data_IF_677825779141
#
_entry.id   IF_677825779141
#
_cell.length_a   1.000
_cell.length_b   1.000
_cell.length_c   1.000
_cell.angle_alpha   90.00
_cell.angle_beta   90.00
_cell.angle_gamma   90.00
#
_symmetry.space_group_name_H-M   'P 1'
#
loop_
_entity.id
_entity.type
_entity.pdbx_description
1 polymer ?
#
# COMPACT_ATOMS: atom_id res chain seq x y z
N UNK A 1 -0.95 35.93 10.87
CA UNK A 1 -1.81 35.18 11.66
C UNK A 1 -2.74 35.47 12.09
N UNK A 2 -3.09 36.66 12.66
CA UNK A 2 -4.83 37.31 13.28
C UNK A 2 -5.47 37.30 12.48
N UNK A 3 -5.12 37.76 11.25
CA UNK A 3 -6.14 38.09 9.53
C UNK A 3 -6.97 36.83 9.55
N UNK A 4 -5.84 35.80 9.73
CA UNK A 4 -6.22 34.14 8.91
C UNK A 4 -6.97 34.11 9.91
N UNK A 5 -6.97 33.92 11.34
CA UNK A 5 -8.40 33.58 12.57
C UNK A 5 -9.22 34.80 12.12
N UNK A 6 -9.13 35.48 12.08
CA UNK A 6 -10.45 36.25 12.18
C UNK A 6 -11.73 35.97 10.53
N UNK A 7 -10.57 35.54 9.79
CA UNK A 7 -11.45 35.15 8.90
C UNK A 7 -11.70 34.00 8.81
N UNK A 8 -11.62 33.13 9.51
CA UNK A 8 -11.83 31.55 10.03
C UNK A 8 -13.32 31.83 10.64
N UNK A 9 -12.97 32.17 12.32
CA UNK A 9 -14.36 33.10 12.51
C UNK A 9 -15.62 33.78 11.83
N UNK A 10 -15.17 34.39 11.11
CA UNK A 10 -16.01 34.58 10.10
C UNK A 10 -16.87 33.64 9.29
N UNK A 11 -16.13 32.71 9.09
CA UNK A 11 -16.31 32.14 8.17
C UNK A 11 -17.30 30.43 9.08
N UNK A 12 -17.11 30.63 9.91
CA UNK A 12 -17.40 29.77 10.92
C UNK A 12 -19.23 29.99 11.08
N UNK A 13 -19.28 31.28 11.14
CA UNK A 13 -20.22 32.00 11.75
C UNK A 13 -21.01 32.26 10.12
N UNK A 14 -20.78 32.68 9.03
CA UNK A 14 -21.37 32.91 8.18
C UNK A 14 -21.68 31.64 7.18
N UNK A 15 -20.63 30.17 6.97
CA UNK A 15 -21.28 28.83 6.59
C UNK A 15 -20.03 29.00 5.25
N UNK A 16 -19.69 30.19 4.99
CA UNK A 16 -18.84 30.34 4.12
C UNK A 16 -17.51 29.21 3.52
N UNK A 17 -17.26 28.49 2.72
CA UNK A 17 -16.49 27.78 2.55
C UNK A 17 -14.98 28.80 2.64
N UNK A 18 -14.00 27.65 3.18
CA UNK A 18 -12.82 28.12 3.07
C UNK A 18 -11.95 28.54 2.34
N UNK A 19 -12.04 27.55 0.93
CA UNK A 19 -11.59 27.28 -0.61
C UNK A 19 -12.19 28.32 -1.61
N UNK A 20 -12.04 29.96 -1.92
CA UNK A 20 -12.53 30.95 -2.60
C UNK A 20 -11.84 30.75 -4.26
N UNK A 21 -11.54 30.07 -4.91
CA UNK A 21 -10.69 30.08 -5.95
C UNK A 21 -10.64 31.29 -6.87
N UNK A 22 -11.96 31.69 -7.70
CA UNK A 22 -11.98 33.06 -8.13
C UNK A 22 -11.56 33.92 -7.31
N UNK A 23 -11.47 34.28 -5.88
CA UNK A 23 -10.95 35.51 -4.98
C UNK A 23 -9.45 35.22 -4.76
N UNK A 24 -8.97 34.32 -4.75
CA UNK A 24 -7.70 33.83 -4.61
C UNK A 24 -6.94 34.49 -6.23
N UNK A 25 -7.37 33.61 -7.20
CA UNK A 25 -7.02 34.03 -8.78
C UNK A 25 -7.04 35.81 -8.95
N UNK A 26 -8.20 36.48 -7.81
CA UNK A 26 -8.15 37.59 -8.21
C UNK A 26 -7.27 38.56 -7.81
N UNK A 27 -6.80 37.94 -6.50
CA UNK A 27 -5.94 38.37 -5.31
C UNK A 27 -4.14 37.82 -6.24
N UNK A 28 -3.62 37.17 -6.40
CA UNK A 28 -2.52 36.77 -7.60
C UNK A 28 -2.35 37.90 -8.41
N UNK A 29 -3.87 37.89 -9.90
CA UNK A 29 -3.45 39.19 -10.42
C UNK A 29 -3.56 40.02 -10.11
N UNK A 30 -3.74 40.73 -9.11
CA UNK A 30 -3.50 42.49 -8.34
C UNK A 30 -2.24 42.18 -8.09
N UNK A 31 -1.69 41.69 -7.37
CA UNK A 31 -0.02 41.35 -6.78
C UNK A 31 0.78 41.50 -8.07
N UNK A 32 0.30 40.41 -8.99
CA UNK A 32 0.92 40.27 -10.22
C UNK A 32 1.51 41.38 -10.80
N UNK A 33 0.30 42.01 -11.22
CA UNK A 33 0.11 43.46 -11.59
C UNK A 33 1.00 44.59 -11.12
N UNK A 34 1.69 44.38 -9.69
CA UNK A 34 2.16 44.86 -9.25
C UNK A 34 4.12 44.97 -9.67
N UNK A 35 4.29 44.15 -10.69
CA UNK A 35 5.72 43.40 -10.61
C UNK A 35 5.70 44.10 -12.19
N UNK A 36 7.58 44.04 -12.26
CA UNK A 36 7.57 45.46 -13.63
C UNK A 36 8.70 44.35 -14.46
N UNK A 37 8.78 42.84 -14.14
CA UNK A 37 9.49 41.99 -15.06
C UNK A 37 8.83 40.53 -14.59
N UNK A 38 9.14 39.31 -15.46
CA UNK A 38 8.63 38.13 -15.62
C UNK A 38 8.96 37.31 -14.33
N UNK A 39 10.20 37.80 -14.16
CA UNK A 39 10.83 36.73 -12.88
C UNK A 39 10.23 37.04 -11.39
N UNK A 40 10.01 38.44 -11.15
CA UNK A 40 9.15 38.61 -10.01
C UNK A 40 7.85 38.52 -10.35
N UNK A 41 7.22 38.47 -10.95
CA UNK A 41 5.70 37.72 -11.26
C UNK A 41 5.11 36.57 -11.34
N UNK A 42 6.34 35.75 -11.58
CA UNK A 42 6.46 34.30 -11.13
C UNK A 42 6.83 34.34 -9.11
N UNK A 43 7.69 34.91 -9.53
CA UNK A 43 7.85 34.22 -7.78
C UNK A 43 7.25 35.14 -6.68
N UNK A 44 6.43 36.15 -7.18
CA UNK A 44 5.44 37.14 -6.41
C UNK A 44 3.58 35.76 -6.46
N UNK A 45 3.59 35.60 -6.96
CA UNK A 45 2.69 34.37 -7.39
C UNK A 45 3.06 33.36 -6.46
N UNK A 46 3.99 32.65 -6.82
CA UNK A 46 4.14 31.61 -5.83
C UNK A 46 4.05 31.66 -4.12
N UNK A 47 4.74 32.99 -3.95
CA UNK A 47 4.78 33.38 -2.65
C UNK A 47 3.30 33.60 -2.11
N UNK A 48 2.45 34.20 -3.25
CA UNK A 48 1.10 34.58 -2.22
C UNK A 48 -0.02 33.31 -2.47
N UNK A 49 0.78 32.44 -3.19
CA UNK A 49 -0.05 31.04 -3.14
C UNK A 49 0.19 29.98 -2.26
N UNK A 50 1.41 30.08 -1.23
CA UNK A 50 1.87 29.76 0.01
C UNK A 50 1.56 30.15 0.46
N UNK A 51 1.35 31.65 0.91
CA UNK A 51 0.78 32.28 1.95
C UNK A 51 -1.14 32.11 2.13
N UNK A 52 -1.73 31.85 0.71
CA UNK A 52 -3.11 31.48 1.19
C UNK A 52 -3.14 30.21 1.21
N UNK A 53 -2.27 29.26 1.14
CA UNK A 53 -2.17 27.78 1.62
C UNK A 53 -1.96 27.82 2.72
N UNK A 54 -1.39 28.23 3.59
CA UNK A 54 -0.95 28.82 4.98
C UNK A 54 -2.07 29.05 5.85
N UNK A 55 -2.96 30.13 4.96
CA UNK A 55 -3.80 30.38 5.72
C UNK A 55 -5.36 29.80 5.80
N UNK A 56 -5.41 29.26 4.72
CA UNK A 56 -6.38 27.74 4.38
C UNK A 56 -6.30 26.43 5.41
N UNK A 57 -4.79 26.44 5.53
CA UNK A 57 -4.74 25.73 6.73
C UNK A 57 -5.09 25.98 7.98
N UNK A 58 -4.82 27.01 8.66
CA UNK A 58 -5.23 27.67 9.89
C UNK A 58 -6.38 27.89 10.12
N UNK A 59 -7.44 27.75 9.02
CA UNK A 59 -8.95 28.11 8.96
C UNK A 59 -9.37 27.03 9.11
N UNK A 60 -9.48 25.77 8.57
CA UNK A 60 -9.54 24.33 8.44
C UNK A 60 -9.06 24.08 9.83
N UNK A 61 -8.50 24.01 10.42
CA UNK A 61 -7.92 23.88 11.56
C UNK A 61 -8.96 24.37 12.76
N UNK A 62 -9.29 25.51 12.44
CA UNK A 62 -10.12 26.07 13.16
C UNK A 62 -11.63 25.60 13.17
N UNK A 63 -12.17 25.47 11.84
CA UNK A 63 -13.10 25.80 11.71
C UNK A 63 -13.52 23.71 11.95
N UNK A 64 -12.61 22.69 12.29
CA UNK A 64 -12.43 21.84 12.92
C UNK A 64 -12.73 21.38 14.46
N UNK A 65 -11.91 22.38 15.08
CA UNK A 65 -11.63 22.57 16.24
C UNK A 65 -13.61 23.08 16.97
N UNK A 66 -14.19 24.11 16.14
CA UNK A 66 -15.36 24.41 16.30
C UNK A 66 -16.86 22.98 15.59
N UNK A 67 -15.96 21.60 15.25
CA UNK A 67 -17.26 20.85 15.31
C UNK A 67 -17.51 20.96 13.51
N UNK A 68 -17.36 21.72 12.38
CA UNK A 68 -18.15 22.52 11.62
C UNK A 68 -18.10 21.51 10.65
N UNK A 69 -17.36 21.07 9.86
CA UNK A 69 -16.88 20.45 8.58
C UNK A 69 -15.74 19.21 8.63
N UNK A 70 -16.03 18.04 7.93
CA UNK A 70 -15.11 17.40 7.66
C UNK A 70 -14.95 15.68 8.48
N UNK A 71 -16.13 15.25 9.12
CA UNK A 71 -14.90 14.24 9.74
C UNK A 71 -15.14 13.27 8.63
N UNK A 72 -13.59 12.34 8.38
CA UNK A 72 -13.98 11.47 7.16
C UNK A 72 -14.61 10.41 7.52
N UNK A 73 -15.27 9.70 6.93
CA UNK A 73 -16.38 8.55 6.93
C UNK A 73 -15.93 7.32 7.85
N UNK A 74 -14.45 7.17 8.36
CA UNK A 74 -14.05 6.66 9.26
C UNK A 74 -14.28 6.45 11.22
N UNK A 75 -14.42 4.93 10.98
CA UNK A 75 -14.66 4.77 12.53
C UNK A 75 -13.36 4.16 13.69
N UNK A 76 -13.20 5.06 14.41
CA UNK A 76 -11.77 4.57 14.71
C UNK A 76 -11.86 3.66 16.12
N UNK A 77 -11.34 2.60 16.09
CA UNK A 77 -11.23 1.35 16.67
C UNK A 77 -10.28 1.22 17.96
N UNK A 78 -10.61 0.32 18.89
CA UNK A 78 -9.53 0.42 19.67
C UNK A 78 -8.49 -0.95 18.90
N UNK A 79 -9.22 -1.74 18.77
CA UNK A 79 -8.64 -3.20 18.10
C UNK A 79 -9.35 -3.42 16.94
N UNK A 80 -9.13 -4.09 15.80
CA UNK A 80 -10.10 -4.31 15.05
C UNK A 80 -10.91 -6.14 15.69
N UNK A 81 -11.89 -6.10 15.26
CA UNK A 81 -12.42 -7.19 15.38
C UNK A 81 -12.04 -8.55 14.88
N UNK A 82 -11.35 -9.14 14.78
CA UNK A 82 -11.18 -10.37 14.47
C UNK A 82 -11.06 -12.19 15.19
N UNK A 83 -12.40 -11.58 15.94
CA UNK A 83 -13.07 -12.81 16.52
C UNK A 83 -14.03 -13.43 15.50
N UNK A 84 -14.25 -14.56 15.22
CA UNK A 84 -14.62 -15.05 14.32
C UNK A 84 -14.77 -14.21 12.85
N UNK A 85 -13.62 -13.90 12.28
CA UNK A 85 -13.42 -13.31 11.30
C UNK A 85 -13.08 -13.92 10.06
N UNK A 86 -13.91 -14.04 8.85
CA UNK A 86 -13.43 -14.61 7.60
C UNK A 86 -12.50 -14.02 6.87
N UNK A 87 -11.39 -14.23 6.36
CA UNK A 87 -10.21 -13.56 6.13
C UNK A 87 -9.86 -14.50 4.61
N UNK A 88 -9.52 -13.56 3.60
CA UNK A 88 -9.55 -14.24 1.97
C UNK A 88 -7.77 -14.05 2.10
N UNK A 89 -6.98 -14.35 1.46
CA UNK A 89 -5.84 -14.32 0.77
C UNK A 89 -4.88 -15.14 -0.46
N UNK A 90 -4.48 -14.79 -1.21
CA UNK A 90 -4.15 -15.01 -2.41
C UNK A 90 -3.36 -15.58 -2.38
N UNK A 91 -3.59 -16.93 -3.43
CA UNK A 91 -2.28 -18.28 -3.42
C UNK A 91 -2.34 -18.84 -2.44
N UNK A 92 -1.67 -20.55 -2.59
CA UNK A 92 -2.02 -21.35 -2.38
C UNK A 92 -1.22 -21.63 -0.87
N UNK A 93 -1.91 -22.67 -0.18
CA UNK A 93 -1.89 -23.10 1.00
C UNK A 93 -0.17 -23.14 1.59
N UNK A 94 0.54 -22.39 2.30
CA UNK A 94 1.90 -22.59 2.08
C UNK A 94 2.66 -21.23 1.87
N UNK A 95 2.05 -20.36 1.21
CA UNK A 95 2.23 -19.58 0.75
C UNK A 95 2.67 -18.48 1.46
N UNK A 96 3.39 -17.33 1.46
CA UNK A 96 3.95 -15.88 1.92
C UNK A 96 2.53 -15.12 2.33
N UNK A 97 1.64 -15.21 1.38
CA UNK A 97 0.45 -14.57 2.07
C UNK A 97 -0.23 -15.09 3.11
N UNK A 98 -0.50 -16.47 3.19
CA UNK A 98 -1.04 -16.96 4.17
C UNK A 98 -0.20 -16.96 5.39
N UNK A 99 1.64 -16.97 5.25
CA UNK A 99 1.87 -16.72 6.47
C UNK A 99 1.77 -15.33 7.24
N UNK A 100 1.37 -14.23 6.31
CA UNK A 100 1.16 -12.73 6.68
C UNK A 100 -0.06 -12.40 6.99
N UNK A 101 -1.45 -13.61 6.70
CA UNK A 101 -2.39 -13.92 7.21
C UNK A 101 -2.69 -14.20 8.70
N UNK A 102 -1.57 -15.63 9.00
CA UNK A 102 -1.96 -16.19 10.28
C UNK A 102 -0.74 -15.58 11.52
N UNK A 103 0.38 -14.37 10.86
CA UNK A 103 0.85 -13.62 11.75
C UNK A 103 0.27 -12.47 12.18
N UNK A 104 -0.45 -12.21 11.81
CA UNK A 104 -2.07 -10.82 11.72
C UNK A 104 -2.95 -11.03 12.56
N UNK A 105 -4.26 -12.46 12.17
CA UNK A 105 -4.59 -12.88 12.63
C UNK A 105 -5.13 -14.06 13.73
N UNK A 106 -3.72 -14.03 13.59
CA UNK A 106 -2.96 -16.16 14.32
C UNK A 106 -3.62 -16.74 13.67
N UNK A 107 -3.60 -18.35 14.48
CA UNK A 107 -3.65 -19.68 13.72
C UNK A 107 -4.74 -19.61 13.29
N UNK A 108 -5.52 -19.53 14.03
CA UNK A 108 -6.83 -19.94 14.47
C UNK A 108 -8.13 -19.51 13.53
N UNK A 109 -7.46 -18.60 13.05
CA UNK A 109 -8.68 -17.33 12.05
C UNK A 109 -9.51 -18.69 11.14
N UNK A 110 -11.05 -17.93 10.77
CA UNK A 110 -11.94 -18.82 9.40
C UNK A 110 -10.87 -17.78 8.70
N UNK A 111 -10.36 -18.61 7.43
CA UNK A 111 -9.77 -18.23 6.52
C UNK A 111 -9.38 -19.49 5.15
N UNK A 112 -9.55 -18.15 4.07
CA UNK A 112 -9.94 -19.58 2.91
C UNK A 112 -8.89 -18.88 1.68
N UNK A 113 -8.43 -19.26 0.88
CA UNK A 113 -7.42 -18.92 -0.41
C UNK A 113 -8.53 -18.91 -1.85
N UNK A 114 -7.76 -18.29 -2.91
CA UNK A 114 -8.27 -17.44 -3.96
C UNK A 114 -7.25 -17.64 -4.78
N UNK A 115 -7.24 -17.91 -6.20
CA UNK A 115 -6.41 -17.92 -7.48
C UNK A 115 -5.76 -16.23 -7.76
N UNK A 116 -6.65 -15.81 -7.58
CA UNK A 116 -6.40 -14.39 -7.95
C UNK A 116 -6.21 -12.86 -6.85
N UNK A 117 -5.73 -11.86 -7.18
CA UNK A 117 -6.14 -10.61 -6.24
C UNK A 117 -7.36 -10.38 -6.68
N UNK A 118 -8.05 -10.07 -7.71
CA UNK A 118 -9.53 -9.89 -7.91
C UNK A 118 -10.60 -10.79 -7.10
N UNK A 119 -10.27 -12.06 -7.21
CA UNK A 119 -10.99 -12.95 -6.82
C UNK A 119 -11.35 -12.68 -5.00
N UNK A 120 -9.97 -12.42 -4.67
CA UNK A 120 -10.06 -12.17 -2.95
C UNK A 120 -10.93 -10.40 -2.78
N UNK A 121 -10.35 -9.18 -3.50
CA UNK A 121 -11.53 -8.21 -3.62
C UNK A 121 -13.05 -8.97 -4.25
N UNK A 122 -13.44 -9.36 -4.88
CA UNK A 122 -14.40 -9.93 -5.06
C UNK A 122 -15.31 -10.11 -3.72
N UNK A 123 -14.62 -11.10 -3.18
CA UNK A 123 -15.02 -12.03 -1.97
C UNK A 123 -15.13 -11.00 -0.60
N UNK A 124 -14.50 -9.86 -0.44
CA UNK A 124 -14.83 -8.57 0.31
C UNK A 124 -15.89 -7.72 0.27
N UNK A 125 -16.37 -7.31 -1.56
CA UNK A 125 -17.47 -6.96 -1.82
C UNK A 125 -18.75 -7.10 -1.75
N UNK A 126 -18.50 -9.11 -2.27
CA UNK A 126 -19.63 -9.94 -1.58
C UNK A 126 -20.47 -10.21 -0.49
N UNK A 127 -19.08 -9.45 0.55
CA UNK A 127 -19.55 -9.87 2.08
C UNK A 127 -19.27 -11.73 2.44
N UNK A 128 -18.53 -12.56 1.56
CA UNK A 128 -17.89 -13.98 1.71
C UNK A 128 -16.64 -13.98 2.52
N UNK A 129 -16.01 -12.72 2.88
CA UNK A 129 -14.80 -12.14 3.73
C UNK A 129 -15.21 -11.05 4.36
N UNK A 130 -14.25 -11.06 5.36
CA UNK A 130 -14.37 -9.52 5.96
C UNK A 130 -12.99 -8.66 5.90
N UNK A 131 -12.04 -9.45 5.60
CA UNK A 131 -10.71 -8.68 5.69
C UNK A 131 -10.12 -9.81 4.28
N UNK A 132 -9.24 -9.30 3.64
CA UNK A 132 -8.40 -9.84 2.73
C UNK A 132 -6.73 -9.28 2.92
N UNK A 133 -6.19 -10.19 2.90
CA UNK A 133 -4.39 -10.17 3.06
C UNK A 133 -3.96 -10.25 1.45
N UNK A 134 -3.14 -9.10 1.05
CA UNK A 134 -2.48 -8.67 -0.38
C UNK A 134 -1.09 -8.49 -0.54
N UNK A 135 -0.24 -8.84 -0.96
CA UNK A 135 0.84 -8.39 -1.12
C UNK A 135 0.72 -6.96 -2.44
N UNK A 136 1.25 -5.60 -1.46
CA UNK A 136 1.33 -4.91 -1.93
C UNK A 136 2.39 -4.14 -2.59
N UNK A 137 3.77 -4.49 -1.89
CA UNK A 137 5.04 -4.20 -2.13
C UNK A 137 6.42 -4.99 -2.10
N UNK A 138 7.23 -5.57 -2.55
CA UNK A 138 8.40 -6.56 -2.54
C UNK A 138 9.30 -5.25 -2.48
N UNK A 139 10.91 -5.63 -1.32
CA UNK A 139 11.55 -4.76 -1.71
C UNK A 139 12.49 -4.85 -2.65
N UNK A 140 12.08 -6.10 -3.32
CA UNK A 140 13.17 -6.45 -4.60
C UNK A 140 12.77 -6.39 -5.91
N UNK A 141 11.05 -7.14 -5.93
CA UNK A 141 10.43 -6.66 -6.81
C UNK A 141 9.65 -5.29 -7.48
N UNK A 142 9.72 -4.70 -6.29
CA UNK A 142 8.98 -3.19 -6.05
C UNK A 142 7.72 -3.60 -5.74
N UNK A 143 6.69 -2.65 -6.63
CA UNK A 143 5.19 -2.44 -6.37
C UNK A 143 4.14 -4.05 -7.35
N UNK A 144 2.99 -4.44 -6.73
CA UNK A 144 2.26 -4.76 -6.96
C UNK A 144 1.05 -4.09 -7.86
N UNK A 145 1.45 -4.04 -8.21
CA UNK A 145 0.07 -3.14 -9.37
C UNK A 145 -1.12 -3.12 -9.39
N UNK A 146 -1.82 -4.49 -9.74
CA UNK A 146 -3.01 -4.46 -9.65
C UNK A 146 -3.63 -4.74 -8.42
N UNK A 147 -2.73 -4.17 -7.26
CA UNK A 147 -3.46 -4.55 -5.75
C UNK A 147 -3.74 -2.80 -5.70
N UNK A 148 -3.16 -1.77 -6.41
CA UNK A 148 -3.21 -0.38 -6.61
C UNK A 148 -4.74 -0.32 -6.78
N UNK A 149 -4.51 -1.05 -8.60
CA UNK A 149 -5.64 -0.19 -9.51
C UNK A 149 -7.04 -1.12 -8.80
N UNK A 150 -6.70 -2.11 -8.21
CA UNK A 150 -8.00 -3.05 -7.61
C UNK A 150 -8.71 -2.37 -6.69
N UNK A 151 -7.81 -2.15 -5.06
CA UNK A 151 -8.24 -1.11 -4.38
C UNK A 151 -9.08 0.21 -4.67
N UNK A 152 -9.08 0.69 -5.58
CA UNK A 152 -9.45 2.05 -6.27
C UNK A 152 -11.00 1.08 -6.71
N UNK A 153 -11.00 0.62 -7.68
CA UNK A 153 -11.73 -0.52 -8.24
C UNK A 153 -13.03 -0.73 -7.86
N UNK A 154 -12.77 -1.33 -6.39
CA UNK A 154 -13.47 -1.83 -5.10
C UNK A 154 -13.89 -0.90 -4.12
N UNK A 155 -13.25 0.80 -4.05
CA UNK A 155 -13.55 1.43 -2.46
C UNK A 155 -13.53 0.58 -1.45
N UNK A 156 -11.76 -0.29 -1.01
CA UNK A 156 -11.95 -1.07 -0.24
C UNK A 156 -10.37 0.31 0.54
N UNK A 157 -10.51 -0.25 2.07
CA UNK A 157 -9.97 0.75 2.98
C UNK A 157 -8.85 -0.52 3.37
N UNK A 158 -7.78 0.28 3.30
CA UNK A 158 -6.63 -0.44 4.20
C UNK A 158 -6.45 -0.19 5.43
N UNK A 159 -6.78 -1.31 6.73
CA UNK A 159 -6.81 -1.43 8.12
C UNK A 159 -5.81 -1.88 8.77
N UNK A 160 -4.71 -2.23 7.84
CA UNK A 160 -3.22 -2.56 8.76
C UNK A 160 -2.39 -3.33 7.59
N UNK A 161 -1.61 -3.73 8.51
CA UNK A 161 -0.35 -4.17 7.31
C UNK A 161 0.85 -4.85 8.20
N UNK A 162 1.14 -6.45 7.52
CA UNK A 162 2.31 -7.01 7.95
C UNK A 162 3.46 -7.27 7.04
N UNK A 163 4.42 -7.21 7.75
CA UNK A 163 5.73 -7.19 6.89
C UNK A 163 6.39 -8.90 6.66
N UNK A 164 6.20 -9.49 5.71
CA UNK A 164 6.82 -10.62 5.95
C UNK A 164 8.20 -10.73 4.92
N UNK A 165 9.23 -11.66 6.12
CA UNK A 165 10.23 -11.75 5.27
C UNK A 165 10.74 -13.35 4.86
N UNK A 166 10.62 -13.48 3.21
CA UNK A 166 10.63 -14.56 2.59
C UNK A 166 12.00 -15.10 2.95
N UNK A 167 12.21 -16.41 3.83
CA UNK A 167 13.27 -16.96 4.17
C UNK A 167 12.76 -18.32 2.78
N UNK A 168 13.24 -18.53 1.80
CA UNK A 168 13.32 -19.38 1.17
C UNK A 168 14.43 -20.35 1.13
N UNK A 169 13.86 -22.17 1.04
CA UNK A 169 14.76 -23.11 1.27
C UNK A 169 14.40 -23.58 -0.05
N UNK A 170 15.25 -24.66 -0.23
CA UNK A 170 15.68 -26.10 -0.90
C UNK A 170 14.78 -27.22 -0.46
N UNK A 171 13.28 -27.53 -0.75
CA UNK A 171 12.57 -28.73 -0.05
C UNK A 171 12.77 -29.52 -1.19
N UNK A 172 13.23 -31.10 -1.29
CA UNK A 172 12.90 -31.90 -1.47
C UNK A 172 12.69 -33.12 -1.05
N UNK A 173 11.59 -34.71 -1.72
CA UNK A 173 11.28 -35.51 -0.77
C UNK A 173 11.91 -36.12 -0.06
N UNK A 174 11.46 -36.52 1.33
CA UNK A 174 12.01 -37.23 2.64
C UNK A 174 13.18 -37.81 2.55
N UNK A 175 13.30 -38.99 1.24
CA UNK A 175 14.26 -39.73 0.83
C UNK A 175 15.25 -39.38 -0.34
N UNK A 176 15.48 -37.98 -0.23
CA UNK A 176 16.08 -36.78 -1.55
C UNK A 176 17.15 -36.38 -0.82
N UNK A 177 18.60 -36.51 -1.39
CA UNK A 177 19.55 -36.25 -1.12
C UNK A 177 19.96 -34.67 -1.94
N UNK A 178 21.21 -34.05 -1.67
CA UNK A 178 21.48 -32.85 -2.21
C UNK A 178 21.76 -33.27 -3.88
N UNK A 179 22.46 -34.68 -3.42
CA UNK A 179 23.46 -35.18 -4.57
C UNK A 179 22.50 -35.80 -6.01
N UNK A 180 21.17 -36.43 -5.15
CA UNK A 180 19.95 -36.67 -6.15
C UNK A 180 19.89 -35.75 -6.90
N UNK A 181 19.80 -34.56 -6.48
CA UNK A 181 18.84 -33.47 -7.31
C UNK A 181 19.29 -32.89 -8.71
N UNK A 182 18.69 -32.48 -9.55
CA UNK A 182 18.78 -32.24 -11.55
C UNK A 182 17.68 -31.38 -11.84
N UNK A 183 16.65 -31.26 -10.96
CA UNK A 183 15.85 -29.92 -11.33
C UNK A 183 15.12 -29.23 -10.56
N UNK A 184 15.20 -27.73 -10.27
CA UNK A 184 14.64 -26.76 -9.58
C UNK A 184 13.22 -26.46 -9.74
N UNK A 185 12.41 -26.41 -9.15
CA UNK A 185 11.13 -25.53 -9.42
C UNK A 185 10.72 -24.68 -8.28
N UNK A 186 10.45 -23.18 -8.99
CA UNK A 186 9.72 -22.03 -8.11
C UNK A 186 9.19 -21.19 -9.14
N UNK A 187 8.66 -19.88 -8.29
CA UNK A 187 8.44 -19.11 -9.19
C UNK A 187 9.62 -18.24 -9.60
N UNK A 188 9.69 -17.23 -10.92
CA UNK A 188 11.09 -16.83 -11.56
C UNK A 188 11.61 -15.98 -10.65
N UNK A 189 10.81 -15.00 -9.77
CA UNK A 189 11.49 -14.32 -8.43
C UNK A 189 12.43 -14.80 -7.70
N UNK A 190 11.97 -16.21 -7.26
CA UNK A 190 12.45 -16.84 -6.39
C UNK A 190 13.48 -17.49 -6.79
N UNK A 191 13.47 -17.96 -7.80
CA UNK A 191 14.84 -18.83 -8.37
C UNK A 191 15.93 -17.70 -8.70
N UNK A 192 15.45 -16.15 -9.02
CA UNK A 192 16.76 -15.26 -9.32
C UNK A 192 17.09 -15.15 -7.82
N UNK A 193 16.82 -14.70 -6.64
CA UNK A 193 16.62 -14.32 -5.56
C UNK A 193 18.02 -15.42 -4.90
N UNK A 194 17.53 -16.92 -5.35
CA UNK A 194 18.67 -18.00 -4.53
C UNK A 194 19.92 -18.02 -5.98
N UNK A 195 19.59 -17.20 -6.90
CA UNK A 195 20.84 -17.51 -8.51
C UNK A 195 22.08 -17.50 -8.10
N UNK A 196 22.68 -16.66 -6.94
CA UNK A 196 23.90 -17.36 -6.34
C UNK A 196 24.06 -19.02 -5.91
N UNK A 197 23.18 -19.46 -5.39
CA UNK A 197 22.84 -20.52 -4.71
C UNK A 197 22.99 -21.38 -6.01
N UNK A 198 22.23 -21.71 -6.80
CA UNK A 198 21.93 -22.04 -7.93
C UNK A 198 22.97 -22.45 -9.02
N UNK A 199 23.67 -20.76 -9.35
CA UNK A 199 25.20 -21.07 -9.96
C UNK A 199 26.36 -21.80 -9.55
N UNK A 200 25.97 -22.23 -8.09
CA UNK A 200 26.63 -23.32 -7.46
C UNK A 200 26.88 -24.66 -8.20
N UNK A 201 25.29 -24.80 -8.59
CA UNK A 201 25.09 -26.54 -9.08
C UNK A 201 24.53 -26.19 -10.49
N UNK A 202 25.68 -25.69 -11.67
CA UNK A 202 25.41 -25.51 -13.28
C UNK A 202 24.37 -26.52 -13.57
N UNK A 203 24.36 -27.72 -13.18
CA UNK A 203 23.68 -28.89 -13.66
C UNK A 203 22.08 -29.35 -13.30
N UNK A 204 22.11 -28.25 -12.16
CA UNK A 204 20.43 -28.18 -12.26
C UNK A 204 19.94 -27.32 -13.28
N UNK A 205 18.82 -27.61 -14.21
CA UNK A 205 17.54 -27.33 -14.77
C UNK A 205 16.65 -26.48 -13.59
N UNK A 206 16.76 -25.65 -13.76
CA UNK A 206 15.67 -24.33 -13.52
C UNK A 206 14.19 -24.11 -14.36
N UNK A 207 13.21 -24.45 -13.20
CA UNK A 207 11.83 -25.15 -14.08
C UNK A 207 11.03 -23.88 -13.38
N UNK A 208 10.27 -22.94 -13.86
CA UNK A 208 9.39 -21.67 -13.67
C UNK A 208 8.00 -22.62 -13.36
N UNK A 209 7.43 -21.86 -12.22
CA UNK A 209 6.36 -22.26 -12.13
C UNK A 209 5.51 -20.92 -11.22
N UNK A 210 4.11 -20.69 -11.57
CA UNK A 210 3.24 -19.79 -10.96
C UNK A 210 3.64 -19.40 -9.30
N UNK A 211 3.82 -20.06 -8.62
CA UNK A 211 4.02 -19.42 -7.31
C UNK A 211 4.83 -20.65 -6.42
N UNK A 212 5.86 -20.47 -5.49
CA UNK A 212 6.48 -21.53 -4.74
C UNK A 212 6.13 -22.19 -3.76
N UNK A 213 4.97 -22.08 -3.14
CA UNK A 213 4.05 -22.80 -2.10
C UNK A 213 3.53 -24.06 -3.37
N UNK A 214 2.99 -23.73 -4.70
CA UNK A 214 2.52 -24.73 -5.61
C UNK A 214 3.72 -25.83 -5.85
N UNK A 215 5.00 -24.97 -6.15
CA UNK A 215 6.24 -25.54 -6.43
C UNK A 215 6.54 -26.90 -5.50
N UNK A 216 6.17 -26.48 -4.02
CA UNK A 216 6.27 -27.61 -3.28
C UNK A 216 5.60 -28.33 -3.38
N UNK A 217 4.10 -28.39 -3.41
CA UNK A 217 3.28 -29.33 -3.70
C UNK A 217 3.83 -30.18 -4.83
N UNK A 218 4.06 -29.74 -5.97
CA UNK A 218 4.05 -30.52 -7.12
C UNK A 218 5.20 -31.22 -7.00
N UNK A 219 6.31 -30.92 -6.29
CA UNK A 219 7.74 -31.85 -5.90
C UNK A 219 6.60 -32.94 -5.18
N UNK A 220 6.11 -33.01 -4.31
CA UNK A 220 5.19 -33.69 -3.22
C UNK A 220 4.59 -34.80 -4.64
N UNK A 221 3.41 -33.98 -4.95
CA UNK A 221 2.27 -34.89 -6.28
C UNK A 221 3.56 -35.92 -7.30
N UNK A 222 4.79 -35.28 -7.93
CA UNK A 222 5.23 -35.75 -8.73
C UNK A 222 6.32 -37.04 -8.22
N UNK A 223 6.48 -37.21 -7.28
CA UNK A 223 7.15 -38.45 -6.12
C UNK A 223 8.46 -38.83 -6.94
N UNK A 224 9.13 -37.47 -7.12
CA UNK A 224 10.24 -38.12 -8.31
C UNK A 224 11.49 -36.95 -7.30
N UNK A 225 12.82 -37.95 -6.70
CA UNK A 225 13.76 -37.26 -6.03
C UNK A 225 14.66 -36.99 -6.85
N UNK A 226 14.52 -36.58 -7.76
CA UNK A 226 15.53 -36.13 -8.79
C UNK A 226 15.57 -34.44 -8.88
N UNK A 227 14.26 -34.19 -8.27
CA UNK A 227 13.08 -33.00 -8.36
C UNK A 227 13.38 -31.98 -6.91
N UNK A 228 13.79 -30.60 -6.57
CA UNK A 228 13.77 -29.89 -5.53
C UNK A 228 12.78 -28.70 -5.50
N UNK A 229 12.33 -28.20 -5.20
CA UNK A 229 11.41 -26.90 -4.85
C UNK A 229 12.30 -25.85 -3.77
N UNK A 230 12.46 -24.80 -4.65
CA UNK A 230 12.63 -23.02 -3.64
C UNK A 230 11.00 -22.86 -2.89
N UNK A 231 10.96 -23.00 -1.59
CA UNK A 231 9.41 -22.13 -1.66
C UNK A 231 10.60 -21.83 -0.02
N UNK A 232 9.10 -21.51 0.84
CA UNK A 232 9.10 -20.94 2.42
C UNK A 232 8.87 -22.49 3.17
N UNK A 233 9.77 -22.29 4.57
CA UNK A 233 9.54 -23.44 5.18
C UNK A 233 8.34 -24.19 5.65
N UNK A 234 7.52 -23.61 5.64
CA UNK A 234 6.20 -24.23 6.16
C UNK A 234 5.24 -24.92 5.40
N UNK A 235 5.66 -24.51 3.66
CA UNK A 235 5.03 -25.07 2.55
C UNK A 235 5.42 -26.43 3.08
N UNK A 236 7.07 -26.32 3.09
CA UNK A 236 7.83 -27.87 3.50
C UNK A 236 7.50 -28.57 4.20
N UNK A 237 6.87 -28.32 5.19
CA UNK A 237 5.99 -28.85 6.59
C UNK A 237 4.85 -29.32 6.56
N UNK A 238 4.38 -28.40 5.38
CA UNK A 238 2.64 -28.61 5.08
C UNK A 238 2.93 -29.76 4.52
N UNK A 239 3.71 -30.09 3.35
CA UNK A 239 3.53 -31.04 2.06
C UNK A 239 4.73 -31.99 2.95
N UNK A 240 5.09 -32.08 3.87
CA UNK A 240 5.83 -33.12 4.67
C UNK A 240 7.03 -33.41 3.65
N UNK A 241 7.56 -31.97 3.37
CA UNK A 241 8.92 -32.33 2.66
C UNK A 241 10.25 -31.92 3.37
N UNK A 242 11.51 -32.55 3.16
CA UNK A 242 12.49 -32.35 3.60
C UNK A 242 13.46 -30.95 3.17
N UNK A 243 14.35 -30.62 4.40
CA UNK A 243 14.93 -29.39 3.58
C UNK A 243 16.30 -29.87 3.49
N UNK A 244 16.60 -29.75 2.27
CA UNK A 244 18.00 -30.18 1.68
C UNK A 244 18.78 -29.02 2.17
N UNK A 245 18.77 -27.83 1.89
CA UNK A 245 19.19 -26.66 1.95
C UNK A 245 19.22 -25.69 2.62
N UNK A 246 19.37 -24.43 3.41
CA UNK A 246 18.99 -23.37 3.75
C UNK A 246 19.57 -21.99 3.55
N UNK A 247 19.51 -20.98 3.88
CA UNK A 247 20.07 -19.84 3.68
C UNK A 247 20.56 -19.37 1.98
N UNK A 248 19.69 -19.96 1.39
CA UNK A 248 19.89 -19.74 -0.21
C UNK A 248 19.92 -18.95 -0.64
N UNK A 249 19.22 -17.66 -0.44
CA UNK A 249 19.37 -16.76 -0.61
C UNK A 249 20.31 -15.85 -0.32
N UNK A 250 20.97 -14.56 -1.62
CA UNK A 250 21.63 -14.16 -1.62
C UNK A 250 21.25 -12.74 -0.45
N UNK A 251 20.28 -12.40 -0.80
CA UNK A 251 20.08 -10.52 -0.37
C UNK A 251 18.77 -11.12 0.83
N UNK A 252 19.56 -11.39 2.24
CA UNK A 252 18.75 -11.02 3.72
C UNK A 252 17.49 -10.12 3.90
N UNK A 253 17.61 -8.89 3.22
CA UNK A 253 16.75 -8.09 3.38
C UNK A 253 15.79 -7.53 2.30
N UNK A 254 15.48 -9.14 1.83
CA UNK A 254 14.06 -9.28 0.98
C UNK A 254 13.15 -8.90 1.98
N UNK A 255 11.93 -8.04 1.53
CA UNK A 255 10.57 -8.55 2.52
C UNK A 255 9.27 -7.98 1.46
N UNK A 256 8.12 -8.92 1.68
CA UNK A 256 7.13 -8.03 1.25
C UNK A 256 6.35 -7.65 2.01
N UNK A 257 5.81 -6.43 2.08
CA UNK A 257 4.23 -5.17 2.46
C UNK A 257 3.37 -6.02 1.91
N UNK A 258 2.49 -6.74 3.02
CA UNK A 258 0.92 -6.89 3.41
C UNK A 258 0.29 -6.12 3.16
N UNK A 259 -1.08 -5.64 2.73
CA UNK A 259 -1.62 -4.76 3.53
C UNK A 259 -2.94 -5.53 3.61
N UNK A 260 -3.88 -5.71 4.86
CA UNK A 260 -4.93 -5.94 5.30
C UNK A 260 -6.33 -4.83 4.56
N UNK A 261 -6.99 -5.62 3.82
CA UNK A 261 -7.84 -4.76 3.54
C UNK A 261 -9.44 -4.99 4.06
N UNK A 262 -10.10 -4.20 3.93
CA UNK A 262 -11.59 -4.07 4.39
C UNK A 262 -12.76 -3.23 3.65
N UNK A 263 -13.74 -3.92 3.95
CA UNK A 263 -15.07 -2.89 2.84
C UNK A 263 -15.37 -1.87 4.35
N UNK A 264 -15.27 -1.96 5.48
CA UNK A 264 -15.56 -1.35 6.77
C UNK A 264 -14.56 -0.14 6.40
N UNK A 265 -15.08 1.10 6.62
CA UNK A 265 -14.54 2.58 6.99
C UNK A 265 -13.72 2.67 7.99
N UNK A 266 -12.97 1.55 8.90
CA UNK A 266 -12.35 1.47 9.63
C UNK A 266 -10.73 2.07 10.19
N UNK A 267 -10.33 2.65 11.40
CA UNK A 267 -9.11 2.64 11.64
C UNK A 267 -8.71 2.45 13.02
N UNK A 268 -7.90 1.50 13.37
CA UNK A 268 -7.45 1.41 14.63
C UNK A 268 -6.69 2.97 14.82
N UNK A 269 -7.37 3.42 16.59
CA UNK A 269 -6.80 4.52 17.10
C UNK A 269 -5.20 5.01 17.21
N UNK A 270 -4.71 3.99 17.63
CA UNK A 270 -2.92 3.85 17.32
C UNK A 270 -2.25 3.58 16.06
N UNK A 271 -3.15 3.32 15.06
CA UNK A 271 -2.03 3.30 13.94
C UNK A 271 -1.60 4.67 13.64
N UNK A 272 -0.33 4.50 12.75
CA UNK A 272 0.75 5.48 12.56
C UNK A 272 1.20 5.64 10.86
N UNK A 273 -0.08 5.08 10.39
CA UNK A 273 0.50 5.60 8.65
C UNK A 273 -0.82 5.89 8.37
N UNK A 274 -0.97 6.47 6.96
CA UNK A 274 -1.94 6.72 6.34
C UNK A 274 -1.86 6.56 4.92
N UNK A 275 -2.65 5.47 3.94
CA UNK A 275 -2.42 5.55 2.79
C UNK A 275 -3.54 6.15 2.06
N UNK A 276 -3.46 6.97 1.33
CA UNK A 276 -4.27 7.72 0.50
C UNK A 276 -4.11 7.68 -1.17
N UNK A 277 -5.27 7.82 -1.54
CA UNK A 277 -5.00 8.57 -3.01
C UNK A 277 -5.73 9.07 -3.68
N UNK A 278 -5.28 9.70 -4.67
CA UNK A 278 -5.89 11.09 -5.56
C UNK A 278 -5.36 11.09 -7.09
N UNK A 279 -6.35 11.64 -7.80
CA UNK A 279 -6.30 12.28 -8.87
C UNK A 279 -6.02 13.87 -9.04
N UNK A 280 -5.28 13.80 -9.71
CA UNK A 280 -5.13 15.39 -10.37
C UNK A 280 -5.46 15.74 -11.91
N UNK A 281 -5.81 17.04 -12.07
CA UNK A 281 -5.86 17.76 -13.35
C UNK A 281 -4.07 17.84 -13.86
N UNK A 282 -4.18 17.73 -15.15
CA UNK A 282 -2.60 17.79 -16.06
C UNK A 282 -2.41 18.87 -16.03
N UNK A 283 -1.79 19.71 -15.14
CA UNK A 283 -2.03 20.89 -15.26
C UNK A 283 -0.44 21.40 -14.06
N UNK A 284 0.43 22.30 -14.91
CA UNK A 284 1.49 22.52 -13.64
C UNK A 284 1.56 23.02 -13.03
N UNK A 285 2.19 22.47 -11.74
CA UNK A 285 2.00 22.85 -10.37
C UNK A 285 1.44 22.22 -9.55
N UNK A 286 0.10 21.29 -10.68
CA UNK A 286 -0.65 20.47 -9.51
C UNK A 286 -0.36 19.73 -8.53
N UNK A 287 0.95 18.61 -8.66
CA UNK A 287 1.18 17.90 -7.61
C UNK A 287 2.31 18.07 -7.04
N UNK A 288 2.94 19.35 -6.75
CA UNK A 288 3.49 20.04 -6.02
C UNK A 288 2.67 20.80 -4.98
N UNK A 289 1.72 21.46 -5.48
CA UNK A 289 0.51 21.91 -4.90
C UNK A 289 0.25 21.27 -4.09
N UNK A 290 -0.39 19.61 -3.97
CA UNK A 290 -0.51 18.50 -3.35
C UNK A 290 0.25 18.02 -2.41
N UNK A 291 1.53 17.92 -2.51
CA UNK A 291 2.32 17.76 -1.84
C UNK A 291 2.67 18.54 -0.72
N UNK A 292 2.64 20.30 -1.38
CA UNK A 292 2.69 20.96 -0.33
C UNK A 292 1.45 20.92 1.14
N UNK A 293 0.60 20.29 0.70
CA UNK A 293 -0.22 20.35 2.05
C UNK A 293 0.16 19.43 2.97
N UNK A 294 0.90 18.02 2.43
CA UNK A 294 1.32 17.08 3.40
C UNK A 294 3.03 17.59 3.89
N UNK A 295 3.34 18.75 3.41
CA UNK A 295 4.65 18.87 3.69
C UNK A 295 4.45 20.21 4.96
N UNK A 296 3.61 20.61 4.60
CA UNK A 296 2.86 21.94 5.49
C UNK A 296 2.07 21.70 7.02
N UNK A 297 2.29 20.30 6.79
CA UNK A 297 1.18 19.50 8.02
C UNK A 297 2.53 18.65 8.69
N UNK A 298 3.40 19.06 8.07
CA UNK A 298 4.20 18.75 8.66
C UNK A 298 4.16 16.77 8.76
N UNK A 299 3.77 16.14 7.66
CA UNK A 299 3.85 15.11 7.01
C UNK A 299 4.61 14.37 6.93
N UNK A 300 5.15 13.26 7.33
CA UNK A 300 6.64 12.42 6.67
C UNK A 300 5.85 11.54 5.56
N UNK A 301 6.41 11.19 4.17
CA UNK A 301 5.67 11.26 3.68
C UNK A 301 6.77 9.81 3.42
N UNK A 302 6.55 8.56 2.89
CA UNK A 302 7.52 7.49 2.75
C UNK A 302 7.32 6.84 1.78
N UNK A 303 6.48 6.77 1.06
CA UNK A 303 6.31 6.21 -0.44
C UNK A 303 5.16 7.59 -1.16
N UNK A 304 5.43 7.81 -2.79
CA UNK A 304 4.54 8.11 -3.34
C UNK A 304 4.71 7.08 -4.67
N UNK A 305 3.50 6.95 -5.28
CA UNK A 305 3.27 6.14 -6.99
C UNK A 305 2.39 6.61 -7.68
N UNK A 306 2.50 6.27 -8.94
CA UNK A 306 2.31 6.97 -10.01
C UNK A 306 1.40 5.75 -10.57
N UNK A 307 -0.22 5.81 -10.70
CA UNK A 307 -0.70 4.99 -11.93
C UNK A 307 -1.23 5.46 -12.83
N UNK A 308 -1.03 5.02 -14.03
CA UNK A 308 -2.11 5.51 -15.47
C UNK A 308 -3.92 5.11 -15.26
N UNK A 309 -4.22 6.34 -15.46
CA UNK A 309 -6.04 6.03 -15.02
C UNK A 309 -6.14 5.37 -16.45
N UNK A 310 -7.02 4.18 -16.27
CA UNK A 310 -7.43 3.40 -17.37
C UNK A 310 -8.47 4.14 -18.11
N UNK A 311 -8.44 4.68 -19.61
CA UNK A 311 -9.04 5.15 -20.40
C UNK A 311 -8.96 6.93 -20.48
N UNK A 312 -7.91 7.44 -19.77
CA UNK A 312 -7.53 8.74 -19.30
C UNK A 312 -5.84 9.00 -20.25
N UNK A 313 -6.26 9.24 -21.32
CA UNK A 313 -4.57 9.34 -21.69
C UNK A 313 -3.90 10.34 -21.21
N UNK A 314 -2.68 9.86 -20.25
CA UNK A 314 -1.64 10.98 -19.69
C UNK A 314 -2.28 11.48 -18.53
N UNK A 315 -3.14 10.89 -17.84
CA UNK A 315 -3.78 11.40 -16.99
C UNK A 315 -3.17 9.96 -15.46
N UNK A 316 -3.06 10.74 -14.30
CA UNK A 316 -2.40 9.61 -13.45
C UNK A 316 -2.98 10.05 -11.83
N UNK A 317 -2.84 8.89 -11.24
CA UNK A 317 -3.59 8.12 -9.88
C UNK A 317 -2.20 8.17 -8.96
N UNK A 318 -2.03 9.35 -8.19
CA UNK A 318 -1.15 9.05 -7.02
C UNK A 318 -1.39 8.65 -5.97
N UNK A 319 -0.52 7.62 -5.54
CA UNK A 319 -1.00 6.55 -4.25
C UNK A 319 0.28 7.20 -3.30
N UNK A 320 0.11 7.55 -2.08
CA UNK A 320 1.02 8.26 -0.98
C UNK A 320 0.55 7.70 -0.19
N UNK A 321 1.85 7.30 0.75
CA UNK A 321 2.30 6.70 2.35
C UNK A 321 2.71 7.93 3.12
N UNK A 322 2.43 7.98 4.41
CA UNK A 322 2.52 8.99 5.06
C UNK A 322 2.50 9.17 6.39
N UNK A 323 3.67 9.09 7.34
CA UNK A 323 3.59 8.80 9.08
C UNK A 323 2.27 9.40 9.64
N UNK A 324 1.57 9.25 10.21
CA UNK A 324 0.12 10.14 10.87
C UNK A 324 -0.68 9.20 11.50
N UNK A 325 -1.46 9.63 11.95
CA UNK A 325 -3.16 9.01 12.71
C UNK A 325 -4.22 9.93 12.35
N UNK A 326 -5.18 9.16 11.73
CA UNK A 326 -6.29 9.88 11.58
C UNK A 326 -7.38 10.46 13.02
N UNK A 327 -7.07 10.01 14.32
CA UNK A 327 -7.34 10.75 15.35
C UNK A 327 -6.25 12.46 15.76
N UNK A 328 -5.49 12.57 14.94
CA UNK A 328 -5.13 13.59 15.07
C UNK A 328 -5.63 15.09 14.13
N UNK A 329 -6.18 15.84 14.78
CA UNK A 329 -6.81 17.21 13.99
C UNK A 329 -6.71 17.81 12.53
N UNK A 330 -5.15 17.34 12.81
CA UNK A 330 -4.75 17.81 11.34
C UNK A 330 -4.28 17.19 10.21
N UNK A 331 -4.98 16.07 10.22
CA UNK A 331 -5.56 14.98 9.03
C UNK A 331 -6.95 14.77 8.57
N UNK A 332 -7.46 15.33 9.26
CA UNK A 332 -9.07 15.64 8.91
C UNK A 332 -9.30 16.73 8.14
N UNK A 333 -8.35 17.50 7.96
CA UNK A 333 -7.97 18.69 6.91
C UNK A 333 -7.77 17.99 4.96
N UNK A 334 -6.94 17.46 5.01
CA UNK A 334 -6.51 16.77 3.71
C UNK A 334 -7.64 16.36 2.85
N UNK A 335 -8.88 17.69 2.87
CA UNK A 335 -9.38 17.52 2.04
C UNK A 335 -9.43 18.49 0.65
N UNK A 336 -8.88 17.35 -0.38
CA UNK A 336 -8.43 17.94 -1.80
C UNK A 336 -9.49 19.22 -1.92
N UNK A 337 -8.73 20.25 -2.36
CA UNK A 337 -10.00 20.62 -3.10
C UNK A 337 -10.40 20.22 -4.50
N UNK A 338 -11.86 20.02 -4.58
CA UNK A 338 -12.08 19.41 -5.91
C UNK A 338 -12.53 20.10 -6.77
#
# INVERSE_FOLDING_TARGET
>A
MDVSRQVAEYKIETGKKVFAKKREQEKIAGVKALTHNDFNSHGVEELFEQIMSMSRKLQYQLLAAHGSEGRLPFIGVEELETDCARVVYQGAEGSYSQAAMRRFFGENVNAFHVETFRDAMSAIDEGSADFAVLPIENTTAGIVADIYDLLTEYELSIVGEQIIRPEHVLLGLPDAELEDIRQVCSHPQALSQCGKYLESHPDWKKKEMENTAGSAKKIKEDNDKTQAAIASRQAGELYGLKILAENICYNGQNATRFVIVSKKPIYVKDAHKISIFFELHHESGTLYNMLSHIIYNGLNMTKIESRPITGKNWQYRFFVDFEGNLKAVSYTHLTLPT
#
